data_IF_884777140996
#
_entry.id   IF_884777140996
#
_cell.length_a   1.000
_cell.length_b   1.000
_cell.length_c   1.000
_cell.angle_alpha   90.00
_cell.angle_beta   90.00
_cell.angle_gamma   90.00
#
_symmetry.space_group_name_H-M   'P 1'
#
loop_
_entity.id
_entity.type
_entity.pdbx_description
1 polymer ?
#
# COMPACT_ATOMS: atom_id res chain seq x y z
N UNK A 1 -7.00 25.49 12.81
CA UNK A 1 -5.62 24.39 12.27
C UNK A 1 -6.11 23.38 11.18
N UNK A 2 -5.47 22.71 10.61
CA UNK A 2 -5.85 22.00 9.67
C UNK A 2 -6.53 21.01 9.68
N UNK A 3 -7.48 20.44 9.74
CA UNK A 3 -8.12 18.70 9.70
C UNK A 3 -6.78 18.42 9.31
N UNK A 4 -6.45 16.29 10.23
CA UNK A 4 -6.10 15.91 10.38
C UNK A 4 -6.22 15.12 8.89
N UNK A 5 -5.35 14.70 7.91
CA UNK A 5 -5.15 13.72 7.27
C UNK A 5 -5.88 12.36 7.43
N UNK A 6 -7.06 11.95 6.62
CA UNK A 6 -7.48 10.83 7.55
C UNK A 6 -7.39 10.15 5.88
N UNK A 7 -6.22 8.86 5.50
CA UNK A 7 -6.31 8.13 4.34
C UNK A 7 -7.50 7.51 3.53
N UNK A 8 -7.77 7.00 2.40
CA UNK A 8 -8.60 6.30 1.81
C UNK A 8 -8.02 5.65 1.12
N UNK A 9 -8.39 4.64 0.79
CA UNK A 9 -8.01 3.87 -0.27
C UNK A 9 -7.50 4.53 -1.57
N UNK A 10 -7.01 3.99 -2.62
CA UNK A 10 -6.21 4.69 -3.69
C UNK A 10 -5.93 5.87 -3.34
N UNK A 11 -5.45 6.20 -2.09
CA UNK A 11 -4.24 7.02 -2.21
C UNK A 11 -3.61 7.01 -2.18
N UNK A 12 -2.51 8.19 -2.57
CA UNK A 12 -0.80 7.82 -2.61
C UNK A 12 -0.29 8.44 -1.79
N UNK A 13 0.62 7.71 -0.41
CA UNK A 13 1.04 8.82 0.63
C UNK A 13 2.32 8.40 0.91
N UNK A 14 3.41 9.42 1.43
CA UNK A 14 4.30 9.30 1.66
C UNK A 14 4.28 9.43 3.15
N UNK A 15 4.96 8.37 3.97
CA UNK A 15 4.87 8.36 4.99
C UNK A 15 6.70 8.43 5.83
N UNK A 16 6.14 9.42 6.52
CA UNK A 16 7.35 10.28 6.77
C UNK A 16 7.95 9.75 8.04
N UNK A 17 8.51 8.46 8.94
CA UNK A 17 9.30 8.12 9.80
C UNK A 17 9.86 9.02 10.75
N UNK A 18 10.16 9.72 10.04
CA UNK A 18 11.55 10.61 10.64
C UNK A 18 13.14 10.24 10.70
N UNK A 19 13.83 10.26 11.49
CA UNK A 19 15.07 9.37 11.35
C UNK A 19 14.88 7.80 11.17
N UNK A 20 13.74 7.43 10.74
CA UNK A 20 13.51 6.17 10.58
C UNK A 20 13.26 5.64 8.82
N UNK A 21 13.43 7.15 8.12
CA UNK A 21 13.34 7.12 6.77
C UNK A 21 11.74 7.53 6.16
N UNK A 22 11.66 7.77 4.70
CA UNK A 22 10.30 7.52 4.58
C UNK A 22 10.26 6.38 3.35
N UNK A 23 8.88 5.84 3.83
CA UNK A 23 8.22 5.04 2.95
C UNK A 23 7.05 5.41 1.64
N UNK A 24 6.66 5.00 0.74
CA UNK A 24 5.56 5.76 -0.18
C UNK A 24 4.87 4.61 -1.11
N UNK A 25 3.64 5.02 -1.05
CA UNK A 25 2.66 3.62 -1.83
C UNK A 25 1.44 4.26 -1.81
N UNK A 26 0.45 2.84 -2.23
CA UNK A 26 -0.74 3.27 -2.31
C UNK A 26 -1.19 2.67 -1.10
N UNK A 27 -2.50 3.56 -0.80
CA UNK A 27 -3.50 3.08 0.12
C UNK A 27 -4.04 1.78 -0.24
N UNK A 28 -3.65 0.55 0.31
CA UNK A 28 -4.65 -1.15 -0.38
C UNK A 28 -5.80 -0.87 0.66
N UNK A 29 -5.52 -1.29 2.07
CA UNK A 29 -6.54 -1.68 2.77
C UNK A 29 -6.92 -0.02 4.28
N UNK A 30 -8.36 0.11 3.80
CA UNK A 30 -8.66 1.21 5.24
C UNK A 30 -9.62 0.44 6.25
N UNK A 31 -8.81 0.65 7.70
CA UNK A 31 -10.26 0.85 8.56
C UNK A 31 -9.77 1.90 9.48
N UNK A 32 -10.29 1.79 10.39
CA UNK A 32 -10.85 2.91 11.46
C UNK A 32 -9.24 2.90 12.64
N UNK A 33 -8.63 1.89 12.60
CA UNK A 33 -7.80 1.79 13.31
C UNK A 33 -6.37 1.91 12.77
N UNK A 34 -6.46 1.63 11.10
CA UNK A 34 -5.33 1.03 10.86
C UNK A 34 -5.29 1.36 9.25
N UNK A 35 -4.53 1.28 8.30
CA UNK A 35 -3.55 1.09 6.94
C UNK A 35 -2.86 0.44 6.34
N UNK A 36 -3.18 -0.26 5.40
CA UNK A 36 -1.82 -0.60 4.26
C UNK A 36 -1.56 0.02 3.89
N UNK A 37 -0.43 -0.01 3.41
CA UNK A 37 0.45 0.93 2.15
C UNK A 37 1.15 0.03 1.46
N UNK A 38 0.24 -0.69 0.10
CA UNK A 38 1.27 -1.51 -0.84
C UNK A 38 2.53 -0.46 -1.59
N UNK A 39 3.78 -0.91 -1.15
CA UNK A 39 4.98 -0.40 -1.35
C UNK A 39 5.32 -0.65 -2.61
N UNK A 40 5.66 -2.19 -2.64
CA UNK A 40 6.14 -2.55 -3.83
C UNK A 40 5.00 -3.42 -4.47
N UNK A 41 5.51 -4.09 -5.82
CA UNK A 41 4.80 -5.28 -6.20
C UNK A 41 5.80 -5.49 -6.94
N UNK A 42 6.41 -6.88 -7.30
CA UNK A 42 7.12 -7.50 -7.73
C UNK A 42 7.06 -9.18 -8.21
N UNK A 43 7.40 -9.23 -9.48
CA UNK A 43 6.63 -10.85 -9.94
C UNK A 43 7.63 -11.39 -9.19
N UNK A 44 6.98 -12.94 -8.52
CA UNK A 44 7.41 -13.95 -7.32
C UNK A 44 8.56 -14.31 -8.81
N UNK A 45 9.66 -15.42 -7.99
CA UNK A 45 10.46 -15.96 -8.96
C UNK A 45 9.85 -17.37 -9.22
N UNK A 46 9.90 -18.21 -10.57
CA UNK A 46 8.93 -19.07 -11.45
C UNK A 46 8.78 -20.37 -9.95
N UNK A 47 9.60 -20.65 -9.38
CA UNK A 47 9.97 -21.60 -8.27
C UNK A 47 8.78 -22.01 -7.00
N UNK A 48 8.59 -19.95 -6.68
CA UNK A 48 7.86 -19.95 -6.20
C UNK A 48 6.49 -19.62 -6.53
N UNK A 49 6.57 -19.95 -7.58
CA UNK A 49 5.10 -19.29 -8.36
C UNK A 49 4.37 -20.73 -7.79
N UNK A 50 4.95 -21.62 -8.44
CA UNK A 50 4.52 -23.13 -8.97
C UNK A 50 3.90 -23.52 -7.77
N UNK A 51 2.47 -23.83 -7.74
CA UNK A 51 1.62 -24.12 -7.02
C UNK A 51 0.77 -22.80 -6.03
N UNK A 52 1.31 -21.68 -6.45
CA UNK A 52 0.19 -20.97 -6.00
C UNK A 52 -0.32 -20.25 -6.99
N UNK A 53 -1.09 -19.20 -6.32
CA UNK A 53 -2.24 -18.71 -6.95
C UNK A 53 -1.70 -17.34 -7.64
N UNK A 54 -0.45 -16.76 -6.99
CA UNK A 54 -0.26 -15.84 -7.19
C UNK A 54 1.23 -15.16 -8.00
N UNK A 55 1.20 -14.69 -9.00
CA UNK A 55 2.65 -14.43 -9.42
C UNK A 55 3.31 -13.36 -9.34
N UNK A 56 2.73 -12.62 -8.20
CA UNK A 56 3.33 -10.61 -7.64
C UNK A 56 3.14 -11.30 -6.17
N UNK A 57 4.46 -10.67 -6.06
CA UNK A 57 5.02 -10.58 -4.12
C UNK A 57 4.26 -8.72 -3.95
N UNK A 58 3.74 -8.45 -3.17
CA UNK A 58 2.84 -7.23 -2.47
C UNK A 58 3.86 -7.15 -1.04
N UNK A 59 4.23 -6.16 -0.53
CA UNK A 59 4.80 -5.55 0.03
C UNK A 59 3.92 -4.34 0.89
N UNK A 60 3.03 -4.82 2.11
CA UNK A 60 2.34 -3.69 2.64
C UNK A 60 2.74 -3.39 3.95
N UNK A 61 2.71 -2.74 4.04
CA UNK A 61 2.83 -1.86 5.52
C UNK A 61 2.31 -1.48 6.19
N UNK A 62 2.11 -1.79 7.45
CA UNK A 62 0.51 -1.36 8.58
C UNK A 62 1.18 0.16 9.15
N UNK A 63 0.31 0.28 8.86
CA UNK A 63 -0.02 2.68 9.69
C UNK A 63 -1.07 2.27 10.05
N UNK A 64 -0.56 2.00 11.55
CA UNK A 64 -1.91 2.61 13.19
C UNK A 64 -2.25 4.30 12.55
N UNK A 65 -3.50 4.28 12.70
CA UNK A 65 -4.11 5.63 12.78
C UNK A 65 -3.58 6.72 13.74
N UNK A 66 -2.79 6.42 14.53
CA UNK A 66 -1.92 7.33 16.04
C UNK A 66 -1.06 7.56 14.63
N UNK A 67 -0.42 7.33 13.23
CA UNK A 67 0.52 7.48 12.85
C UNK A 67 -0.12 8.58 11.73
N UNK A 68 -1.15 8.10 11.32
CA UNK A 68 -1.36 9.02 10.04
C UNK A 68 -1.29 10.19 9.60
N UNK A 69 -1.00 11.26 11.13
CA UNK A 69 -0.30 12.42 10.90
C UNK A 69 0.96 12.55 10.33
N UNK A 70 1.56 11.44 10.08
CA UNK A 70 3.21 11.30 9.68
C UNK A 70 3.23 11.26 8.07
N UNK A 71 1.81 11.18 7.48
CA UNK A 71 1.48 10.68 6.19
C UNK A 71 1.38 11.42 5.43
N UNK A 72 1.55 12.03 4.34
CA UNK A 72 1.35 13.15 3.10
C UNK A 72 1.06 12.74 2.16
N UNK A 73 -0.49 13.12 1.67
CA UNK A 73 -1.21 13.03 0.57
C UNK A 73 -0.64 13.74 -0.91
N UNK A 74 -0.41 12.66 -1.52
CA UNK A 74 0.26 13.10 -2.90
C UNK A 74 -0.78 13.80 -4.07
N UNK A 75 -1.31 11.64 -4.33
CA UNK A 75 -2.64 11.82 -5.63
C UNK A 75 -3.42 10.67 -5.33
N UNK A 76 -4.55 10.56 -6.15
CA UNK A 76 -5.78 9.68 -5.48
C UNK A 76 -5.83 8.95 -6.93
N UNK A 77 -6.18 7.44 -6.72
CA UNK A 77 -6.31 6.59 -7.99
C UNK A 77 -7.94 6.52 -7.85
N UNK A 78 -8.41 6.35 -9.33
CA UNK A 78 -9.91 5.81 -9.16
C UNK A 78 -9.85 3.93 -8.48
N UNK A 79 -8.86 3.75 -8.68
CA UNK A 79 -8.95 1.75 -8.84
C UNK A 79 -7.78 1.16 -9.08
N UNK A 80 -7.26 0.31 -7.90
CA UNK A 80 -6.34 -0.29 -8.59
C UNK A 80 -5.85 -1.03 -9.49
N UNK A 81 -4.97 -1.17 -9.89
CA UNK A 81 -4.62 -1.59 -11.22
C UNK A 81 -4.82 -3.48 -11.47
N UNK A 82 -5.64 -3.53 -12.35
CA UNK A 82 -5.59 -5.01 -12.80
C UNK A 82 -4.50 -6.01 -12.38
N UNK A 83 -3.42 -5.48 -12.93
CA UNK A 83 -2.63 -6.70 -13.05
C UNK A 83 -1.86 -7.22 -11.43
N UNK A 84 -2.13 -6.18 -10.59
CA UNK A 84 -1.43 -6.56 -9.42
C UNK A 84 -2.45 -7.93 -8.94
N UNK A 85 -3.54 -8.51 -9.43
CA UNK A 85 -4.54 -9.19 -9.12
C UNK A 85 -4.73 -10.19 -9.60
N UNK A 86 -4.68 -10.08 -10.52
CA UNK A 86 -5.00 -11.34 -11.91
C UNK A 86 -3.84 -12.19 -12.40
N UNK A 87 -2.72 -11.98 -12.03
CA UNK A 87 -1.70 -12.89 -13.33
C UNK A 87 -1.66 -14.49 -12.25
N UNK A 88 -2.33 -14.66 -11.33
CA UNK A 88 -1.69 -16.05 -11.76
C UNK A 88 -3.57 -16.63 -11.17
N UNK A 89 -4.11 -15.43 -11.44
CA UNK A 89 -5.44 -16.65 -11.15
C UNK A 89 -6.32 -17.35 -12.81
N UNK A 90 -5.06 -17.37 -13.42
CA UNK A 90 -5.62 -18.02 -15.05
C UNK A 90 -5.14 -19.53 -14.73
#
# INVERSE_FOLDING_TARGET
MPEPYIPKVNDYVIWDKGKYGKDEGWVYFFSEEYITIETDVRPRPDAECEGSRHRFIHTLLLCHAQSWNELEYVKSRKSAHPQHYSECDN
#
